data_IF_539977306499
#
_entry.id   IF_539977306499
#
_cell.length_a   1.000
_cell.length_b   1.000
_cell.length_c   1.000
_cell.angle_alpha   90.00
_cell.angle_beta   90.00
_cell.angle_gamma   90.00
#
_symmetry.space_group_name_H-M   'P 1'
#
loop_
_entity.id
_entity.type
_entity.pdbx_description
1 polymer ?
#
# COMPACT_ATOMS: atom_id res chain seq x y z
N UNK A 1 -5.30 -7.67 4.68
CA UNK A 1 -6.68 -7.83 4.72
C UNK A 1 -7.00 -7.90 2.63
N UNK A 2 -7.52 -6.89 2.26
CA UNK A 2 -7.79 -7.34 0.69
C UNK A 2 -6.91 -8.09 -0.48
N UNK A 3 -5.92 -8.02 -0.49
CA UNK A 3 -4.99 -8.98 -1.20
C UNK A 3 -4.84 -10.47 -0.54
N UNK A 4 -5.22 -10.44 0.74
CA UNK A 4 -4.93 -12.09 0.97
C UNK A 4 -6.55 -12.63 0.71
N UNK A 5 -7.39 -12.03 0.76
CA UNK A 5 -8.45 -12.47 0.36
C UNK A 5 -8.41 -12.55 -0.82
N UNK A 6 -8.69 -11.67 -1.87
CA UNK A 6 -8.62 -11.57 -3.62
C UNK A 6 -7.70 -12.88 -4.01
N UNK A 7 -6.64 -12.93 -3.18
CA UNK A 7 -5.67 -14.32 -3.47
C UNK A 7 -5.79 -15.71 -2.38
N UNK A 8 -7.16 -15.33 -2.21
CA UNK A 8 -7.24 -16.86 -1.05
C UNK A 8 -7.71 -18.07 -2.15
N UNK A 9 -8.50 -17.60 -3.29
CA UNK A 9 -9.12 -18.65 -4.22
C UNK A 9 -8.08 -19.39 -5.16
N UNK A 10 -8.45 -20.41 -5.95
CA UNK A 10 -7.97 -20.96 -6.61
C UNK A 10 -7.73 -20.13 -7.63
N UNK A 11 -6.28 -20.25 -8.05
CA UNK A 11 -5.10 -19.73 -9.26
C UNK A 11 -4.54 -18.24 -8.64
N UNK A 12 -5.18 -17.73 -7.44
CA UNK A 12 -4.87 -16.76 -6.37
C UNK A 12 -3.20 -17.13 -6.13
N UNK A 13 -2.73 -15.70 -6.62
CA UNK A 13 -0.93 -15.53 -6.07
C UNK A 13 -0.77 -14.64 -5.49
N UNK A 14 0.12 -14.90 -4.58
CA UNK A 14 0.43 -13.00 -4.07
C UNK A 14 1.55 -12.90 -3.50
N UNK A 15 2.23 -11.31 -3.79
CA UNK A 15 3.54 -11.26 -2.91
C UNK A 15 3.08 -11.13 -1.55
N UNK A 16 4.63 -11.87 -0.90
CA UNK A 16 3.64 -12.14 0.62
C UNK A 16 3.94 -11.02 1.54
N UNK A 17 4.57 -9.95 1.32
CA UNK A 17 4.20 -8.95 2.02
C UNK A 17 5.02 -7.74 1.23
N UNK A 18 4.78 -6.59 1.81
CA UNK A 18 5.33 -5.20 1.42
C UNK A 18 7.00 -5.65 0.44
N UNK A 19 7.11 -5.12 -0.90
CA UNK A 19 8.40 -5.34 -0.86
C UNK A 19 8.71 -3.35 -1.90
N UNK A 20 8.64 -2.47 -1.21
CA UNK A 20 9.02 -1.30 -1.91
C UNK A 20 10.44 -1.30 -2.26
N UNK A 21 11.16 -1.98 -1.58
CA UNK A 21 12.45 -2.18 -2.44
C UNK A 21 12.51 -3.04 -3.91
N UNK A 22 11.73 -3.91 -4.55
CA UNK A 22 11.74 -4.17 -5.36
C UNK A 22 11.02 -2.87 -6.16
N UNK A 23 10.56 -2.23 -5.81
CA UNK A 23 9.90 -0.97 -6.74
C UNK A 23 10.80 0.45 -7.18
N UNK A 24 11.66 0.30 -6.23
CA UNK A 24 12.98 1.02 -6.02
C UNK A 24 14.08 0.32 -6.61
N UNK A 25 14.07 -0.44 -7.30
CA UNK A 25 15.44 -1.15 -7.79
C UNK A 25 15.83 -0.37 -8.80
N UNK A 26 17.33 0.18 -8.79
CA UNK A 26 18.47 1.62 -9.05
C UNK A 26 17.59 3.01 -8.89
N UNK A 27 17.05 3.01 -8.11
CA UNK A 27 16.88 4.39 -7.36
C UNK A 27 17.39 4.96 -5.78
N UNK A 28 17.52 5.90 -5.22
CA UNK A 28 18.25 6.09 -3.92
C UNK A 28 17.39 5.67 -2.95
N UNK A 29 17.57 4.92 -1.96
CA UNK A 29 17.41 4.38 -1.34
C UNK A 29 16.80 5.34 0.39
N UNK A 30 17.03 6.60 -0.14
CA UNK A 30 17.02 7.55 1.06
C UNK A 30 16.27 8.65 0.81
N UNK A 31 15.76 8.44 -0.75
CA UNK A 31 14.77 9.71 -1.64
C UNK A 31 13.57 8.80 -1.30
N UNK A 32 12.40 10.30 -1.54
CA UNK A 32 10.66 9.98 -1.28
C UNK A 32 10.37 8.72 -2.29
N UNK A 33 9.46 8.28 -2.07
CA UNK A 33 8.83 7.26 -2.51
C UNK A 33 7.78 7.74 -3.66
N UNK A 34 7.96 9.08 -4.28
CA UNK A 34 7.19 9.26 -4.99
C UNK A 34 8.03 9.52 -6.34
N UNK A 35 8.18 8.16 -6.97
CA UNK A 35 8.77 7.59 -8.43
C UNK A 35 7.84 8.43 -9.48
N UNK A 36 8.54 8.75 -10.28
CA UNK A 36 8.17 9.24 -12.01
C UNK A 36 8.64 8.24 -13.00
N UNK A 37 7.85 8.52 -13.95
CA UNK A 37 8.45 7.97 -15.18
C UNK A 37 9.22 8.12 -15.56
N UNK A 38 10.02 9.40 -15.63
CA UNK A 38 12.01 9.38 -15.79
C UNK A 38 12.64 8.57 -14.98
N UNK A 39 12.25 7.89 -14.11
CA UNK A 39 12.93 6.98 -13.33
C UNK A 39 12.76 5.81 -13.65
N UNK A 40 11.88 5.51 -14.55
CA UNK A 40 11.57 4.28 -15.48
C UNK A 40 12.37 4.34 -16.54
N UNK A 41 13.52 3.09 -16.24
CA UNK A 41 14.11 2.29 -17.76
C UNK A 41 13.62 0.99 -17.95
N UNK A 42 13.38 0.75 -19.35
CA UNK A 42 12.25 -0.69 -19.78
C UNK A 42 13.34 -1.37 -19.21
N UNK A 43 14.39 -1.62 -18.54
CA UNK A 43 15.40 -2.70 -18.07
C UNK A 43 14.75 -2.68 -16.53
N UNK A 44 14.53 -1.82 -15.90
CA UNK A 44 14.05 -1.57 -14.03
C UNK A 44 12.62 -2.23 -14.48
N UNK A 45 12.01 -1.95 -15.45
CA UNK A 45 10.65 -1.98 -15.70
C UNK A 45 10.30 -3.93 -15.65
N UNK A 46 11.35 -4.40 -16.52
CA UNK A 46 11.23 -5.47 -16.81
C UNK A 46 11.56 -6.41 -15.14
N UNK A 47 12.83 -6.05 -15.05
CA UNK A 47 13.29 -6.34 -13.73
C UNK A 47 12.75 -6.49 -12.07
N UNK A 48 11.44 -5.14 -12.03
CA UNK A 48 10.32 -5.38 -11.32
C UNK A 48 9.36 -6.38 -11.95
N UNK A 49 9.41 -6.31 -12.82
CA UNK A 49 8.03 -7.77 -13.18
C UNK A 49 8.54 -8.80 -12.99
N UNK A 50 9.98 -8.85 -13.58
CA UNK A 50 10.53 -10.43 -12.71
C UNK A 50 10.49 -10.91 -11.09
N UNK A 51 10.86 -9.55 -10.76
CA UNK A 51 10.76 -9.66 -9.01
C UNK A 51 9.81 -9.92 -8.51
N UNK A 52 8.42 -9.49 -8.96
CA UNK A 52 7.24 -9.61 -8.35
C UNK A 52 6.80 -11.16 -8.87
N UNK A 53 6.84 -11.85 -9.82
CA UNK A 53 6.71 -13.09 -10.17
C UNK A 53 7.01 -13.89 -9.74
N UNK A 54 8.47 -13.90 -9.32
CA UNK A 54 9.13 -14.58 -8.40
C UNK A 54 8.95 -14.26 -7.49
N UNK A 55 8.60 -13.24 -6.25
CA UNK A 55 8.05 -13.03 -5.26
C UNK A 55 7.36 -13.87 -5.07
N UNK A 56 5.80 -13.71 -5.97
CA UNK A 56 4.57 -14.74 -5.44
C UNK A 56 4.60 -15.73 -5.65
N UNK A 57 5.68 -16.31 -5.77
CA UNK A 57 5.86 -18.29 -6.08
C UNK A 57 5.09 -18.42 -7.02
N UNK A 58 4.08 -17.96 -8.04
CA UNK A 58 3.55 -18.77 -8.90
C UNK A 58 4.55 -19.34 -9.84
N UNK A 59 4.54 -20.52 -10.60
CA UNK A 59 5.48 -21.30 -11.51
C UNK A 59 5.13 -21.08 -12.71
N UNK A 60 6.45 -21.57 -14.03
CA UNK A 60 5.11 -21.34 -15.21
C UNK A 60 4.39 -21.64 -15.85
N UNK A 61 4.02 -23.13 -14.91
CA UNK A 61 2.55 -23.96 -15.68
C UNK A 61 1.31 -23.34 -14.96
N UNK A 62 1.81 -22.09 -13.81
CA UNK A 62 0.12 -21.92 -13.06
C UNK A 62 0.33 -20.77 -13.73
N UNK A 63 1.17 -20.02 -14.40
CA UNK A 63 1.31 -18.72 -15.20
C UNK A 63 0.44 -18.96 -16.64
N UNK A 64 0.52 -20.10 -17.28
CA UNK A 64 -0.05 -20.24 -18.25
C UNK A 64 -1.50 -20.45 -18.19
N UNK A 65 -1.95 -21.06 -17.01
CA UNK A 65 -3.39 -21.05 -16.68
C UNK A 65 -4.40 -19.81 -16.48
N UNK A 66 -5.65 -20.27 -17.58
CA UNK A 66 -6.23 -18.99 -17.70
C UNK A 66 -6.87 -18.18 -16.42
N UNK A 67 -6.80 -18.89 -15.39
CA UNK A 67 -7.69 -18.60 -14.19
C UNK A 67 -6.37 -17.92 -13.23
N UNK A 68 -5.21 -17.90 -13.34
CA UNK A 68 -4.01 -17.43 -13.06
C UNK A 68 -4.04 -16.24 -12.43
N UNK A 69 -3.90 -15.37 -11.16
CA UNK A 69 -3.04 -14.16 -10.95
C UNK A 69 -2.40 -13.76 -9.92
N UNK A 70 -1.54 -12.97 -10.12
CA UNK A 70 -0.94 -12.44 -8.55
C UNK A 70 -1.17 -11.34 -8.25
N UNK A 71 -1.51 -11.45 -7.06
CA UNK A 71 -1.84 -9.91 -6.08
C UNK A 71 -0.57 -9.54 -5.58
N UNK A 72 0.12 -7.93 -5.72
CA UNK A 72 1.06 -7.20 -5.42
C UNK A 72 0.12 -6.17 -4.50
N UNK A 73 0.72 -5.73 -3.55
CA UNK A 73 0.16 -4.85 -2.41
C UNK A 73 1.64 -4.40 -1.72
N UNK A 74 2.26 -2.89 -2.12
CA UNK A 74 3.16 -2.32 -1.68
C UNK A 74 2.38 -0.77 -1.36
N UNK A 75 2.67 -0.52 0.43
CA UNK A 75 1.62 0.23 0.75
C UNK A 75 2.46 1.76 -0.37
N UNK A 76 3.46 2.07 -0.24
CA UNK A 76 4.20 3.17 -0.78
C UNK A 76 3.75 3.67 -2.37
N UNK A 77 3.00 2.67 -3.13
CA UNK A 77 2.67 2.96 -4.34
C UNK A 77 1.69 3.51 -4.95
N UNK A 78 1.14 3.59 -3.33
CA UNK A 78 0.36 5.25 -3.59
C UNK A 78 0.36 6.52 -4.17
N UNK A 79 1.87 6.35 -3.69
CA UNK A 79 2.85 7.82 -4.14
C UNK A 79 2.84 8.06 -5.73
N UNK A 80 2.84 6.45 -6.65
CA UNK A 80 3.57 6.12 -7.92
C UNK A 80 2.82 5.54 -8.76
N UNK A 81 1.27 5.72 -8.67
CA UNK A 81 0.48 4.73 -9.41
C UNK A 81 1.21 4.74 -10.96
N UNK A 82 1.01 6.02 -11.58
CA UNK A 82 1.54 6.18 -12.68
C UNK A 82 2.80 4.76 -13.20
N UNK A 83 4.35 5.21 -12.37
CA UNK A 83 5.46 4.35 -12.50
C UNK A 83 5.25 3.02 -12.40
N UNK A 84 3.86 2.48 -11.48
CA UNK A 84 3.47 1.28 -11.30
C UNK A 84 3.02 0.90 -12.59
N UNK A 85 1.89 1.22 -13.02
CA UNK A 85 1.08 1.39 -14.52
C UNK A 85 2.25 1.08 -15.77
N UNK A 86 2.90 1.50 -15.94
CA UNK A 86 4.11 1.98 -17.02
C UNK A 86 4.91 0.58 -16.69
N UNK A 87 5.19 0.28 -15.60
CA UNK A 87 5.66 -1.42 -14.94
C UNK A 87 5.03 -2.37 -15.64
N UNK A 88 3.54 -2.36 -15.24
CA UNK A 88 2.52 -3.61 -15.74
C UNK A 88 1.30 -2.93 -16.25
N UNK A 89 1.08 -2.48 -17.80
CA UNK A 89 0.25 -2.27 -17.95
C UNK A 89 -1.56 -2.66 -18.39
N UNK A 90 -0.70 -4.05 -17.98
CA UNK A 90 -2.11 -5.43 -18.19
C UNK A 90 -2.22 -5.06 -17.44
N UNK A 91 -1.75 -4.71 -15.71
CA UNK A 91 -2.84 -5.40 -14.40
C UNK A 91 -4.14 -4.27 -14.33
N UNK A 92 -4.50 -5.17 -13.85
CA UNK A 92 -5.83 -4.56 -12.88
C UNK A 92 -5.56 -3.66 -11.66
N UNK A 93 -6.37 -2.50 -11.60
CA UNK A 93 -6.23 -1.31 -10.49
C UNK A 93 -6.81 -1.64 -9.46
N UNK A 94 -6.37 -2.41 -8.12
CA UNK A 94 -7.72 -1.98 -7.00
C UNK A 94 -7.25 -0.96 -5.94
N UNK A 95 -8.51 -0.30 -6.08
CA UNK A 95 -8.13 0.77 -4.75
C UNK A 95 -8.70 0.74 -3.55
N UNK A 96 -8.73 0.54 -2.67
CA UNK A 96 -8.99 0.57 -1.49
C UNK A 96 -9.05 1.26 -0.43
N UNK A 97 -9.95 1.90 -0.10
CA UNK A 97 -10.58 3.46 0.71
C UNK A 97 -10.72 3.36 1.99
N UNK A 98 -10.19 4.34 2.83
CA UNK A 98 -10.75 3.85 4.55
C UNK A 98 -10.39 5.49 4.77
N UNK A 99 -11.43 5.30 5.59
CA UNK A 99 -11.95 6.94 6.84
C UNK A 99 -10.55 7.23 7.18
N UNK A 100 -10.13 8.68 6.83
CA UNK A 100 -8.52 9.34 7.25
C UNK A 100 -8.55 9.31 8.95
N UNK A 101 -9.40 9.20 9.96
CA UNK A 101 -9.24 9.48 11.05
C UNK A 101 -9.40 8.10 11.42
N UNK A 102 -9.70 6.92 10.79
CA UNK A 102 -9.21 5.57 11.31
C UNK A 102 -7.98 5.19 10.87
N UNK A 103 -7.58 5.94 9.59
CA UNK A 103 -5.83 5.30 9.00
C UNK A 103 -4.85 6.40 10.09
N UNK A 104 -5.57 7.47 10.16
CA UNK A 104 -4.28 8.08 11.50
C UNK A 104 -4.00 7.65 12.94
N UNK A 105 -5.04 7.65 13.11
CA UNK A 105 -5.11 6.42 14.70
C UNK A 105 -4.41 5.18 14.89
N UNK A 106 -4.65 4.66 13.49
CA UNK A 106 -3.80 2.79 13.21
C UNK A 106 -2.63 3.38 12.46
N UNK A 107 -2.03 4.67 12.29
CA UNK A 107 -0.70 4.73 11.98
C UNK A 107 0.23 5.27 12.56
N UNK A 108 -0.62 6.12 14.02
CA UNK A 108 0.12 6.14 15.30
C UNK A 108 0.72 5.18 15.82
N UNK A 109 -0.44 4.55 16.01
CA UNK A 109 -0.22 3.09 16.87
C UNK A 109 1.14 2.18 16.30
N UNK A 110 1.12 2.38 14.84
CA UNK A 110 2.07 1.52 14.39
C UNK A 110 3.71 2.05 14.25
N UNK A 111 3.35 3.89 13.91
CA UNK A 111 4.88 4.65 14.14
C UNK A 111 5.27 4.28 15.69
N UNK A 112 4.48 3.88 16.91
CA UNK A 112 4.68 4.05 17.71
C UNK A 112 5.10 2.38 18.37
N UNK A 113 5.07 1.46 17.48
CA UNK A 113 4.78 0.49 17.47
C UNK A 113 6.46 -0.48 17.61
N UNK A 114 6.62 -1.32 18.35
CA UNK A 114 8.04 -1.36 18.60
C UNK A 114 8.68 -2.68 17.07
N UNK A 115 9.65 -2.63 16.34
CA UNK A 115 9.90 -3.28 15.26
C UNK A 115 9.72 -4.81 15.47
N UNK A 116 8.91 -5.46 14.81
CA UNK A 116 8.83 -7.09 14.50
C UNK A 116 10.10 -7.70 14.26
N UNK A 117 10.82 -7.86 15.08
CA UNK A 117 11.89 -8.80 14.69
C UNK A 117 12.01 -9.90 13.64
N UNK A 118 10.57 -10.91 13.91
CA UNK A 118 10.59 -11.83 13.04
C UNK A 118 10.04 -11.34 11.85
N UNK A 119 9.05 -10.13 11.69
CA UNK A 119 8.88 -9.61 10.33
C UNK A 119 10.08 -9.63 9.41
N UNK A 120 10.92 -8.50 9.95
CA UNK A 120 11.87 -8.43 9.55
C UNK A 120 13.22 -9.37 9.00
N UNK A 121 13.47 -9.93 9.73
CA UNK A 121 14.06 -11.64 9.39
C UNK A 121 13.38 -12.32 8.14
N UNK A 122 12.17 -12.46 7.97
CA UNK A 122 11.26 -13.03 6.90
C UNK A 122 11.69 -11.96 5.86
N UNK A 123 11.40 -10.57 5.59
CA UNK A 123 11.95 -10.15 4.68
C UNK A 123 13.35 -9.94 4.18
N UNK A 124 14.09 -10.08 5.06
CA UNK A 124 15.74 -10.24 4.89
C UNK A 124 16.44 -11.28 4.30
N UNK A 125 15.66 -12.74 4.26
CA UNK A 125 15.76 -13.95 3.52
C UNK A 125 15.34 -14.14 2.39
N UNK A 126 14.53 -13.00 1.86
CA UNK A 126 14.40 -12.77 0.11
C UNK A 126 14.63 -11.95 -0.48
N UNK A 127 16.16 -10.98 0.47
CA UNK A 127 16.64 -9.93 -0.64
C UNK A 127 17.70 -10.50 -1.40
N UNK A 128 18.01 -10.18 -2.84
CA UNK A 128 18.82 -11.00 -2.95
C UNK A 128 20.34 -10.15 -2.97
N UNK A 129 21.19 -11.02 -3.01
CA UNK A 129 22.69 -10.53 -3.05
C UNK A 129 22.99 -9.00 -4.06
N UNK A 130 22.66 -9.26 -4.77
CA UNK A 130 22.88 -7.84 -5.51
C UNK A 130 21.91 -6.16 -4.64
N UNK A 131 20.84 -6.89 -4.14
CA UNK A 131 20.41 -5.36 -2.80
C UNK A 131 20.99 -5.62 -1.56
N UNK A 132 21.81 -5.41 -1.46
CA UNK A 132 22.92 -5.68 -0.50
C UNK A 132 22.72 -4.16 0.43
N UNK A 133 22.59 -3.01 -0.93
CA UNK A 133 22.60 -1.88 -0.22
C UNK A 133 21.06 -0.96 0.53
N UNK A 134 20.21 -1.89 0.23
CA UNK A 134 18.88 -1.92 0.43
C UNK A 134 18.82 -1.94 1.82
N UNK A 135 19.26 -3.88 1.66
CA UNK A 135 19.22 -4.21 2.96
C UNK A 135 20.16 -3.63 4.19
N UNK A 136 21.28 -3.11 3.90
CA UNK A 136 21.77 -2.71 4.50
C UNK A 136 21.21 -1.27 5.22
N UNK A 137 20.89 -0.63 4.36
CA UNK A 137 19.98 0.61 4.48
C UNK A 137 18.81 0.70 5.26
N UNK A 138 18.28 -0.52 5.38
CA UNK A 138 17.00 -1.08 5.86
C UNK A 138 17.14 -1.41 7.53
N UNK A 139 18.16 -2.43 7.26
CA UNK A 139 19.05 -2.74 8.38
C UNK A 139 19.62 -1.60 9.76
N UNK A 140 20.32 -0.97 9.02
CA UNK A 140 20.53 0.26 9.71
C UNK A 140 19.90 1.53 10.23
N UNK A 141 18.59 1.77 9.48
CA UNK A 141 17.58 2.81 9.94
C UNK A 141 16.69 1.97 10.78
N UNK A 142 16.27 0.51 10.67
CA UNK A 142 15.42 0.14 11.46
C UNK A 142 16.26 -0.04 13.68
N UNK A 143 17.35 -0.73 12.75
CA UNK A 143 17.98 -0.83 14.24
C UNK A 143 19.86 -0.11 14.82
N UNK A 144 20.35 0.79 14.05
CA UNK A 144 21.41 1.55 14.29
C UNK A 144 20.52 2.94 13.86
N UNK A 145 19.79 3.47 13.98
CA UNK A 145 18.84 4.68 14.30
C UNK A 145 19.75 5.28 15.78
N UNK A 146 20.47 5.99 16.09
CA UNK A 146 21.63 6.30 17.24
C UNK A 146 20.06 7.81 17.41
N UNK A 147 18.86 7.45 18.26
CA UNK A 147 18.49 8.40 19.27
C UNK A 147 17.61 9.61 18.39
N UNK A 148 17.78 10.22 17.57
CA UNK A 148 17.44 11.46 16.86
C UNK A 148 16.49 11.52 15.66
N UNK A 149 16.57 10.15 14.98
CA UNK A 149 15.43 10.22 14.06
C UNK A 149 14.73 9.08 13.99
N UNK A 150 13.59 8.84 13.62
CA UNK A 150 12.67 7.80 14.13
C UNK A 150 12.57 7.33 12.52
N UNK A 151 12.64 5.95 12.09
CA UNK A 151 12.57 5.67 10.84
C UNK A 151 11.17 5.08 10.31
N UNK A 152 11.49 6.41 9.46
CA UNK A 152 9.69 6.63 8.86
C UNK A 152 8.88 5.00 8.57
N UNK A 153 7.92 5.17 9.30
CA UNK A 153 6.59 4.15 9.05
C UNK A 153 5.50 4.59 7.91
N UNK A 154 5.86 3.72 6.85
CA UNK A 154 4.63 3.73 5.44
C UNK A 154 5.35 4.34 4.12
N UNK A 155 4.53 5.04 3.34
CA UNK A 155 5.06 5.99 2.73
C UNK A 155 5.69 6.91 2.57
N UNK A 156 6.68 7.18 2.22
CA UNK A 156 7.60 8.58 2.05
C UNK A 156 7.42 9.30 1.24
N UNK A 157 6.91 10.84 1.51
CA UNK A 157 6.29 11.97 0.53
C UNK A 157 7.22 12.46 0.46
N UNK A 158 7.71 13.41 -0.37
CA UNK A 158 8.32 14.66 -0.49
C UNK A 158 8.09 15.80 0.62
N UNK A 159 9.60 15.77 1.61
CA UNK A 159 9.09 16.41 2.53
C UNK A 159 8.90 15.86 3.41
N UNK A 160 8.88 14.77 4.10
CA UNK A 160 8.78 13.93 5.04
C UNK A 160 9.57 14.09 6.16
N UNK A 161 10.89 14.69 5.79
CA UNK A 161 11.75 13.98 6.61
C UNK A 161 12.02 15.50 7.33
N UNK A 162 11.65 16.70 6.78
CA UNK A 162 11.48 17.75 7.49
C UNK A 162 10.48 18.18 8.11
N UNK A 163 9.44 17.16 7.59
CA UNK A 163 8.30 17.56 8.78
C UNK A 163 8.22 16.79 9.95
N UNK A 164 9.32 15.70 9.84
CA UNK A 164 9.24 15.03 11.29
C UNK A 164 10.28 15.48 12.18
N UNK A 165 11.00 16.65 12.14
CA UNK A 165 11.85 17.52 13.36
C UNK A 165 10.72 18.63 13.11
N UNK A 166 9.34 19.31 12.62
CA UNK A 166 8.67 19.80 12.90
C UNK A 166 7.52 20.36 13.53
N UNK A 167 6.60 18.76 13.03
CA UNK A 167 5.68 18.56 13.29
C UNK A 167 4.96 17.51 13.97
N UNK A 168 4.01 17.62 14.49
CA UNK A 168 3.32 16.32 15.74
C UNK A 168 2.93 15.27 14.55
N UNK A 169 3.53 14.01 15.38
CA UNK A 169 3.09 12.49 14.67
C UNK A 169 1.72 12.84 13.75
N UNK A 170 0.44 13.06 14.42
CA UNK A 170 -1.12 12.59 14.00
C UNK A 170 -1.02 13.56 12.88
N UNK A 171 -0.43 15.17 12.47
CA UNK A 171 0.05 15.42 11.67
C UNK A 171 0.57 14.92 10.33
N UNK A 172 2.14 14.44 10.46
CA UNK A 172 2.41 13.84 9.94
C UNK A 172 1.54 12.46 9.59
N UNK A 173 0.62 11.62 10.04
CA UNK A 173 0.42 10.72 9.46
C UNK A 173 -1.24 11.24 8.93
N UNK A 174 -1.86 12.36 8.98
CA UNK A 174 -2.76 12.68 8.66
C UNK A 174 -2.25 13.28 6.80
N UNK A 175 -1.41 14.06 6.92
CA UNK A 175 -0.45 14.48 5.47
C UNK A 175 0.14 13.58 4.97
N UNK A 176 1.09 12.14 5.47
CA UNK A 176 0.72 10.90 4.85
C UNK A 176 -0.25 10.25 3.95
N UNK A 177 -1.83 10.30 4.54
CA UNK A 177 -2.61 9.51 3.95
C UNK A 177 -3.08 10.52 3.18
N UNK A 178 -3.30 11.87 3.37
CA UNK A 178 -4.19 12.81 2.41
C UNK A 178 -3.63 12.92 1.51
N UNK A 179 -1.87 12.71 0.96
CA UNK A 179 -0.95 13.17 -0.02
C UNK A 179 -1.17 11.83 -0.90
N UNK A 180 -0.63 10.53 0.21
CA UNK A 180 -1.22 9.21 -0.70
C UNK A 180 -2.84 9.20 -1.43
N UNK A 181 -3.69 9.17 -0.70
CA UNK A 181 -4.95 9.62 -1.61
C UNK A 181 -5.57 9.83 -2.42
N UNK A 182 -4.90 11.84 -2.39
CA UNK A 182 -4.89 12.51 -3.14
C UNK A 182 -4.15 12.25 -4.67
N UNK A 183 -3.08 12.13 -4.51
CA UNK A 183 -2.17 11.21 -5.55
C UNK A 183 -2.36 10.21 -6.29
N UNK A 184 -2.90 9.23 -5.38
CA UNK A 184 -3.68 8.05 -5.80
C UNK A 184 -5.13 8.00 -7.25
N UNK A 185 -6.00 9.16 -6.50
CA UNK A 185 -7.03 9.67 -7.19
C UNK A 185 -6.63 10.18 -8.70
N UNK A 186 -5.99 11.29 -8.22
CA UNK A 186 -5.44 11.98 -9.42
C UNK A 186 -4.90 11.17 -10.33
N UNK A 187 -4.09 10.18 -10.36
CA UNK A 187 -3.30 8.86 -11.00
C UNK A 187 -4.55 7.95 -11.51
N UNK A 188 -5.42 7.57 -10.87
CA UNK A 188 -6.34 6.69 -11.24
C UNK A 188 -7.59 7.38 -12.45
N UNK A 189 -7.95 8.63 -12.06
CA UNK A 189 -8.55 9.25 -12.74
C UNK A 189 -7.99 9.51 -14.23
N UNK A 190 -6.57 9.83 -14.13
CA UNK A 190 -6.05 10.23 -15.47
C UNK A 190 -5.82 9.06 -16.43
N UNK A 191 -5.22 7.97 -15.62
CA UNK A 191 -5.05 6.06 -16.27
C UNK A 191 -6.66 5.80 -16.39
N UNK A 192 -8.23 6.34 -16.22
CA UNK A 192 -8.89 6.15 -16.29
C UNK A 192 -9.98 6.51 -17.15
N UNK A 193 -9.64 8.02 -17.77
CA UNK A 193 -9.70 8.86 -18.73
C UNK A 193 -8.94 8.83 -20.43
N UNK A 194 -7.36 8.43 -19.70
CA UNK A 194 -6.87 8.11 -21.14
C UNK A 194 -6.91 7.17 -21.98
N UNK A 195 -6.89 5.94 -20.98
CA UNK A 195 -6.75 4.59 -21.11
C UNK A 195 -8.06 3.76 -21.39
N UNK A 196 -8.58 4.47 -20.68
CA UNK A 196 -10.45 3.43 -20.11
C UNK A 196 -10.27 2.02 -19.58
N UNK A 197 -9.67 2.03 -19.12
CA UNK A 197 -9.19 1.42 -17.86
C UNK A 197 -9.54 1.14 -16.92
N UNK A 198 -10.42 0.22 -16.42
CA UNK A 198 -11.45 -0.16 -15.60
C UNK A 198 -10.94 0.23 -14.36
N UNK A 199 -10.76 0.81 -13.08
CA UNK A 199 -10.74 1.05 -11.80
C UNK A 199 -11.49 0.37 -11.23
N UNK A 200 -10.92 -0.29 -9.90
CA UNK A 200 -12.05 -1.16 -9.13
C UNK A 200 -11.69 -0.19 -7.84
N UNK A 201 -13.07 0.53 -7.18
CA UNK A 201 -12.59 1.10 -6.01
C UNK A 201 -13.55 0.53 -5.00
N UNK A 202 -13.47 0.01 -3.98
CA UNK A 202 -14.03 -0.07 -2.88
C UNK A 202 -13.73 0.48 -1.36
N UNK A 203 -14.80 1.00 -0.74
CA UNK A 203 -14.66 1.15 1.12
C UNK A 203 -13.74 0.04 2.00
N UNK A 204 -12.89 0.40 2.33
CA UNK A 204 -12.39 -0.51 3.95
C UNK A 204 -13.90 -0.58 4.19
N UNK A 205 -14.69 -0.04 5.14
CA UNK A 205 -15.56 -0.05 5.67
C UNK A 205 -16.93 -0.57 5.38
N UNK A 206 -16.93 -0.58 3.99
CA UNK A 206 -17.93 -2.01 2.93
C UNK A 206 -17.41 -2.97 2.99
N UNK A 207 -16.12 -3.35 2.93
CA UNK A 207 -15.70 -4.92 3.02
C UNK A 207 -15.58 -5.42 3.92
N UNK A 208 -15.80 -4.48 5.54
CA UNK A 208 -15.87 -5.50 6.63
C UNK A 208 -16.96 -5.18 7.06
N UNK A 209 -17.73 -4.52 6.49
CA UNK A 209 -19.30 -4.87 7.05
C UNK A 209 -20.75 -5.76 6.50
N UNK A 210 -19.81 -6.08 4.88
CA UNK A 210 -20.53 -7.01 4.51
C UNK A 210 -19.75 -7.96 3.31
N UNK A 211 -20.28 -9.03 3.59
CA UNK A 211 -19.45 -10.41 2.07
C UNK A 211 -19.91 -9.49 0.65
N UNK A 212 -20.82 -8.59 0.64
CA UNK A 212 -21.04 -8.47 -0.86
C UNK A 212 -20.40 -7.53 -1.35
N UNK A 213 -20.01 -6.73 -0.50
CA UNK A 213 -18.54 -5.94 -0.90
C UNK A 213 -17.41 -6.75 -1.98
N UNK A 214 -17.20 -7.57 -0.93
CA UNK A 214 -16.23 -8.32 -1.38
C UNK A 214 -16.64 -9.59 -2.72
N UNK A 215 -17.52 -9.82 -2.43
CA UNK A 215 -18.41 -10.40 -3.66
C UNK A 215 -17.94 -9.81 -5.07
N UNK A 216 -18.77 -8.29 -4.89
CA UNK A 216 -18.56 -7.45 -5.81
C UNK A 216 -16.99 -7.08 -6.09
N UNK A 217 -16.20 -7.05 -5.87
CA UNK A 217 -14.52 -6.97 -5.73
C UNK A 217 -14.12 -7.99 -7.01
N UNK A 218 -14.57 -9.14 -5.97
CA UNK A 218 -14.32 -10.40 -7.25
C UNK A 218 -15.11 -10.74 -8.27
N UNK A 219 -16.41 -10.21 -8.55
CA UNK A 219 -17.21 -9.84 -9.73
C UNK A 219 -16.54 -8.92 -10.72
N UNK A 220 -15.93 -7.89 -10.26
CA UNK A 220 -15.42 -6.70 -11.14
C UNK A 220 -14.14 -7.06 -11.42
N UNK A 221 -13.18 -8.23 -10.51
CA UNK A 221 -12.25 -8.52 -11.13
C UNK A 221 -12.26 -9.43 -12.24
N UNK A 222 -13.24 -10.13 -12.52
CA UNK A 222 -13.76 -11.30 -13.81
C UNK A 222 -13.65 -13.01 -12.58
N UNK A 223 -13.12 -13.17 -11.03
CA UNK A 223 -12.79 -13.83 -10.38
C UNK A 223 -13.92 -14.70 -9.90
N UNK A 224 -14.36 -15.85 -10.85
CA UNK A 224 -15.06 -17.13 -10.39
C UNK A 224 -14.66 -17.40 -8.80
N UNK A 225 -15.06 -17.46 -8.15
CA UNK A 225 -15.03 -18.05 -6.79
C UNK A 225 -16.46 -18.41 -5.81
N UNK A 226 -16.20 -19.52 -4.79
CA UNK A 226 -17.72 -19.65 -4.21
C UNK A 226 -16.64 -19.56 -2.30
N UNK A 227 -17.70 -19.40 -1.43
CA UNK A 227 -17.50 -19.57 -0.51
C UNK A 227 -16.61 -18.24 0.71
N UNK A 228 -16.79 -17.23 -0.65
CA UNK A 228 -16.71 -15.60 -0.40
C UNK A 228 -17.14 -15.40 0.82
N UNK A 229 -18.65 -15.70 1.62
CA UNK A 229 -19.02 -15.41 2.86
C UNK A 229 -18.13 -16.12 4.12
N UNK A 230 -17.80 -17.59 3.63
CA UNK A 230 -17.12 -18.06 4.81
C UNK A 230 -15.48 -17.54 5.41
N UNK A 231 -14.95 -16.84 3.95
CA UNK A 231 -14.22 -16.55 4.24
C UNK A 231 -14.08 -15.41 4.58
N UNK A 232 -14.90 -14.89 4.43
CA UNK A 232 -14.99 -13.22 5.09
C UNK A 232 -15.33 -13.48 6.77
N UNK A 233 -16.10 -14.34 7.00
CA UNK A 233 -16.80 -14.53 8.38
C UNK A 233 -15.54 -14.91 9.61
N UNK A 234 -14.22 -15.82 8.57
CA UNK A 234 -12.91 -16.23 9.65
C UNK A 234 -12.16 -15.20 9.43
N UNK A 235 -11.75 -14.27 8.31
CA UNK A 235 -10.55 -13.93 8.05
C UNK A 235 -10.84 -11.64 8.26
N UNK A 236 -12.36 -11.54 7.96
CA UNK A 236 -11.75 -10.06 8.07
C UNK A 236 -13.20 -9.32 9.57
N UNK A 237 -12.71 -8.59 10.21
CA UNK A 237 -13.20 -8.06 11.53
C UNK A 237 -13.65 -6.68 10.74
N UNK A 238 -14.46 -6.62 11.70
CA UNK A 238 -14.98 -4.69 12.01
C UNK A 238 -14.12 -4.03 13.02
N UNK A 239 -13.61 -4.82 14.20
CA UNK A 239 -12.86 -3.85 14.85
C UNK A 239 -12.20 -2.69 15.14
N UNK A 240 -12.16 -2.19 13.47
CA UNK A 240 -11.16 -1.33 13.02
C UNK A 240 -11.66 -0.15 12.79
N UNK A 241 -13.05 -0.20 13.08
CA UNK A 241 -14.12 0.76 11.54
C UNK A 241 -14.43 1.46 12.89
N UNK A 242 -14.32 3.18 12.48
CA UNK A 242 -14.59 4.08 13.94
C UNK A 242 -13.66 4.25 15.17
N UNK A 243 -12.65 3.42 14.87
CA UNK A 243 -11.47 3.71 16.26
C UNK A 243 -10.93 5.26 15.70
N UNK A 244 -10.68 6.21 15.04
CA UNK A 244 -10.43 7.01 14.81
C UNK A 244 -10.82 8.37 15.78
N UNK A 245 -12.06 8.44 15.84
CA UNK A 245 -13.07 9.13 16.78
C UNK A 245 -13.27 8.31 17.99
N UNK A 246 -13.08 7.27 18.27
CA UNK A 246 -13.11 6.60 19.92
C UNK A 246 -11.75 6.57 20.68
N UNK A 247 -10.56 6.80 19.69
CA UNK A 247 -9.03 6.60 20.45
C UNK A 247 -8.59 8.04 20.00
N UNK A 248 -8.98 9.01 19.13
CA UNK A 248 -8.17 10.01 19.14
C UNK A 248 -9.00 11.25 19.94
N UNK A 249 -7.80 12.30 20.40
CA UNK A 249 -8.89 13.37 21.16
C UNK A 249 -9.54 14.32 20.47
N UNK A 250 -10.37 15.42 21.20
CA UNK A 250 -10.77 15.96 20.59
C UNK A 250 -10.04 17.10 19.57
N UNK A 251 -9.10 17.73 20.37
CA UNK A 251 -7.87 18.07 19.78
C UNK A 251 -7.33 18.07 18.55
N UNK A 252 -6.67 16.44 19.06
CA UNK A 252 -5.68 15.91 18.01
C UNK A 252 -7.19 15.61 16.38
N UNK A 253 -8.04 15.93 16.86
CA UNK A 253 -9.31 15.39 15.83
C UNK A 253 -9.13 16.73 14.92
N UNK A 254 -9.13 17.74 15.54
CA UNK A 254 -9.45 19.30 15.28
C UNK A 254 -8.44 19.23 14.64
N UNK A 255 -6.77 19.22 14.51
CA UNK A 255 -5.60 19.34 14.09
C UNK A 255 -5.67 18.70 12.76
N UNK A 256 -6.22 17.50 12.64
CA UNK A 256 -6.16 16.59 12.15
C UNK A 256 -7.11 17.17 10.28
N UNK A 257 -8.18 17.51 11.22
CA UNK A 257 -9.52 18.29 10.16
C UNK A 257 -8.55 19.49 9.43
N UNK A 258 -7.75 20.12 10.16
CA UNK A 258 -7.33 21.36 9.50
C UNK A 258 -6.14 21.10 8.29
N UNK A 259 -6.04 19.70 8.80
CA UNK A 259 -4.75 19.38 7.49
C UNK A 259 -5.52 18.96 6.36
N UNK A 260 -6.13 18.48 6.83
CA UNK A 260 -6.95 17.26 5.75
C UNK A 260 -7.75 18.57 4.93
N UNK A 261 -8.19 19.90 5.84
CA UNK A 261 -8.93 20.87 4.84
C UNK A 261 -8.38 21.69 3.66
N UNK A 262 -6.39 20.99 3.59
CA UNK A 262 -6.12 21.74 2.17
C UNK A 262 -5.90 20.73 1.24
N UNK A 263 -6.72 19.49 1.61
CA UNK A 263 -7.17 18.31 0.73
C UNK A 263 -8.76 18.18 0.09
N UNK A 264 -9.40 19.27 -0.13
CA UNK A 264 -10.64 19.35 -0.39
C UNK A 264 -11.57 18.24 -1.43
N UNK A 265 -10.97 18.07 -2.00
CA UNK A 265 -10.95 16.29 -2.88
C UNK A 265 -11.09 15.30 -2.20
N UNK A 266 -10.62 15.32 -0.78
CA UNK A 266 -10.41 14.33 0.22
C UNK A 266 -12.06 14.11 0.92
N UNK A 267 -13.28 15.42 0.74
CA UNK A 267 -14.14 15.46 2.18
C UNK A 267 -14.73 14.36 1.96
N UNK A 268 -15.21 13.32 1.43
CA UNK A 268 -15.91 12.39 1.26
C UNK A 268 -14.98 10.85 2.13
N UNK A 269 -14.33 11.52 2.17
CA UNK A 269 -12.68 10.39 2.85
C UNK A 269 -12.78 10.46 4.15
N UNK A 270 -13.38 11.34 5.23
CA UNK A 270 -12.56 12.12 6.43
C UNK A 270 -14.00 12.15 7.15
#
# INVERSE_FOLDING_TARGET
MLRDAISSVNGGFRVPYDVNYVWRQGCDPSQSDELTLSDLSPETAKKIRSSVIRLSGIKEKELLAANSFVVEKTVSNTLRVPFVHACMPDALLVHIVRNGFDVVASAIEQWNARPDLRYLLQKIRYFPLSEISYAWWFVRNQFLADGNAPSIWGPRYSGIEEDLVRLPLHIICARQWAISVSKTLESLNEIEVNEGQKIITVKYEDICSSPGSLESVYRDLGIVTNGVSSYWRENISMASIGNGKKVLQTTVINDILREFENFPELSGLY
#
